data_IF_749043008626
#
_entry.id   IF_749043008626
#
_cell.length_a   1.000
_cell.length_b   1.000
_cell.length_c   1.000
_cell.angle_alpha   90.00
_cell.angle_beta   90.00
_cell.angle_gamma   90.00
#
_symmetry.space_group_name_H-M   'P 1'
#
loop_
_entity.id
_entity.type
_entity.pdbx_description
1 polymer ?
#
# COMPACT_ATOMS: atom_id res chain seq x y z
N UNK A 1 13.96 -3.78 -8.57
CA UNK A 1 14.66 -3.95 -7.16
C UNK A 1 15.69 -5.37 -7.94
N UNK A 2 17.06 -5.50 -7.56
CA UNK A 2 18.08 -6.86 -7.41
C UNK A 2 17.65 -7.52 -6.42
N UNK A 3 17.44 -8.56 -5.76
CA UNK A 3 17.89 -9.38 -4.82
C UNK A 3 19.10 -10.28 -4.87
N UNK A 4 20.13 -9.74 -3.94
CA UNK A 4 21.11 -10.49 -3.76
C UNK A 4 20.94 -11.87 -2.28
N UNK A 5 21.52 -12.75 -2.65
CA UNK A 5 20.94 -13.92 -1.23
C UNK A 5 22.56 -14.05 -1.46
N UNK A 6 22.52 -14.90 0.26
CA UNK A 6 23.44 -15.57 0.96
C UNK A 6 23.71 -17.19 0.29
N UNK A 7 24.21 -17.55 -0.11
CA UNK A 7 24.50 -19.04 -0.88
C UNK A 7 24.28 -20.21 0.14
N UNK A 8 24.91 -19.56 1.23
CA UNK A 8 24.40 -21.02 2.18
C UNK A 8 23.45 -21.06 3.38
N UNK A 9 22.83 -21.73 3.54
CA UNK A 9 21.53 -22.16 4.64
C UNK A 9 22.04 -21.71 5.81
N UNK A 10 21.64 -20.69 6.23
CA UNK A 10 21.57 -20.77 7.88
C UNK A 10 21.26 -21.63 9.18
N UNK A 11 21.81 -21.87 10.01
CA UNK A 11 21.11 -22.83 10.58
C UNK A 11 21.37 -22.07 11.94
N UNK A 12 19.70 -21.83 12.85
CA UNK A 12 19.77 -21.09 14.00
C UNK A 12 19.81 -22.17 15.38
N UNK A 13 20.51 -21.66 16.19
CA UNK A 13 20.56 -22.24 17.52
C UNK A 13 19.18 -22.93 17.97
N UNK A 14 17.81 -22.58 17.54
CA UNK A 14 16.66 -22.51 18.41
C UNK A 14 16.23 -23.26 17.28
N UNK A 15 14.92 -23.72 18.09
CA UNK A 15 14.02 -24.32 16.86
C UNK A 15 12.84 -23.34 16.53
N UNK A 16 12.42 -23.19 15.46
CA UNK A 16 11.29 -22.05 14.95
C UNK A 16 9.93 -22.19 16.04
N UNK A 17 9.97 -22.85 17.28
CA UNK A 17 9.00 -22.88 18.04
C UNK A 17 9.58 -22.57 19.42
N UNK A 18 10.71 -21.90 19.30
CA UNK A 18 11.24 -21.13 20.49
C UNK A 18 11.62 -18.98 19.98
N UNK A 19 11.64 -19.40 18.60
CA UNK A 19 11.19 -17.67 18.46
C UNK A 19 10.03 -17.47 18.31
N UNK A 20 9.14 -18.29 17.75
CA UNK A 20 7.40 -17.91 17.25
C UNK A 20 6.36 -18.23 18.15
N UNK A 21 6.91 -18.16 19.48
CA UNK A 21 6.16 -18.47 20.20
C UNK A 21 5.30 -17.49 20.88
N UNK A 22 3.89 -17.50 21.05
CA UNK A 22 2.75 -16.88 21.30
C UNK A 22 2.56 -16.61 23.28
N UNK A 23 2.28 -15.70 23.57
CA UNK A 23 1.86 -15.39 24.88
C UNK A 23 0.83 -14.93 25.07
N UNK A 24 -0.22 -15.32 25.60
CA UNK A 24 -1.62 -14.48 26.23
C UNK A 24 -2.14 -14.18 24.60
N UNK A 25 -2.30 -14.13 23.17
CA UNK A 25 -2.75 -13.54 22.19
C UNK A 25 -1.85 -12.40 21.69
N UNK A 26 -0.64 -12.72 22.13
CA UNK A 26 0.59 -11.52 21.69
C UNK A 26 1.62 -12.84 20.65
N UNK A 27 1.49 -12.19 19.84
CA UNK A 27 2.13 -12.90 18.38
C UNK A 27 3.79 -13.10 18.98
N UNK A 28 4.73 -13.73 18.58
CA UNK A 28 6.30 -14.24 19.07
C UNK A 28 6.97 -13.68 19.97
N UNK A 29 6.11 -13.85 20.67
CA UNK A 29 6.78 -12.99 22.42
C UNK A 29 8.14 -13.76 22.63
N UNK A 30 8.35 -15.22 21.73
CA UNK A 30 9.24 -16.17 21.81
C UNK A 30 9.41 -16.76 23.29
N UNK A 31 10.31 -17.86 23.71
CA UNK A 31 10.56 -18.59 25.10
C UNK A 31 11.99 -18.56 24.72
N UNK A 32 12.67 -19.14 25.98
CA UNK A 32 13.95 -19.60 26.10
C UNK A 32 14.92 -18.19 26.32
N UNK A 33 14.23 -17.17 26.32
CA UNK A 33 15.20 -16.07 26.18
C UNK A 33 15.23 -15.65 24.71
N UNK A 34 14.28 -15.96 23.38
CA UNK A 34 14.83 -15.80 22.02
C UNK A 34 13.65 -15.52 21.39
N UNK A 35 12.80 -14.98 20.58
CA UNK A 35 12.14 -14.24 19.33
C UNK A 35 12.59 -13.84 18.38
N UNK A 36 11.54 -13.25 17.35
CA UNK A 36 12.26 -12.91 16.04
C UNK A 36 13.11 -12.05 15.87
N UNK A 37 13.20 -11.11 17.14
CA UNK A 37 14.60 -10.07 17.25
C UNK A 37 15.96 -10.22 17.37
N UNK A 38 15.67 -11.59 18.40
CA UNK A 38 17.27 -12.55 18.57
C UNK A 38 17.67 -13.51 17.25
N UNK A 39 16.35 -13.90 16.64
CA UNK A 39 16.99 -14.91 15.59
C UNK A 39 17.53 -13.77 14.52
N UNK A 40 17.02 -12.91 13.99
CA UNK A 40 17.69 -11.49 13.30
C UNK A 40 18.79 -11.29 13.64
N UNK A 41 19.09 -11.16 14.62
CA UNK A 41 20.82 -10.26 15.34
C UNK A 41 21.51 -11.88 15.02
N UNK A 42 21.30 -13.10 15.46
CA UNK A 42 21.74 -14.13 15.44
C UNK A 42 22.25 -14.77 13.87
N UNK A 43 21.49 -14.19 12.96
CA UNK A 43 20.95 -14.40 11.33
C UNK A 43 22.84 -13.57 11.42
N UNK A 44 22.44 -12.08 11.31
CA UNK A 44 23.66 -11.32 10.90
C UNK A 44 24.73 -11.66 11.61
N UNK A 45 24.76 -11.90 12.89
CA UNK A 45 25.88 -12.14 13.94
C UNK A 45 26.71 -13.81 12.45
N UNK A 46 26.14 -15.05 12.38
CA UNK A 46 26.70 -15.81 11.79
C UNK A 46 27.26 -15.45 10.32
N UNK A 47 26.71 -14.46 9.58
CA UNK A 47 27.21 -14.19 8.06
C UNK A 47 27.98 -12.92 8.37
N UNK A 48 28.23 -11.67 9.29
CA UNK A 48 28.70 -11.03 9.36
C UNK A 48 30.18 -10.49 8.40
N UNK A 49 30.67 -11.97 8.81
CA UNK A 49 32.04 -11.53 7.78
C UNK A 49 31.98 -12.25 6.46
N UNK A 50 30.82 -12.75 5.72
CA UNK A 50 31.20 -13.37 4.68
C UNK A 50 30.47 -12.52 4.10
N UNK A 51 29.79 -11.36 4.36
CA UNK A 51 28.95 -10.42 2.93
C UNK A 51 29.12 -9.19 3.24
N UNK A 52 29.73 -8.37 2.02
CA UNK A 52 30.40 -7.23 1.85
C UNK A 52 29.35 -6.54 1.77
N UNK A 53 28.66 -5.84 3.17
CA UNK A 53 27.30 -5.35 3.60
C UNK A 53 27.34 -3.90 2.91
N UNK A 54 28.43 -3.12 2.31
CA UNK A 54 28.66 -1.63 1.61
C UNK A 54 28.00 -1.90 0.18
N UNK A 55 27.94 -2.79 -0.33
CA UNK A 55 27.25 -3.37 -1.43
C UNK A 55 25.61 -3.22 -1.41
N UNK A 56 24.77 -2.94 0.17
CA UNK A 56 23.74 -2.71 0.53
C UNK A 56 23.11 -1.56 1.08
N UNK A 57 23.99 -0.57 1.26
CA UNK A 57 24.18 1.06 1.44
C UNK A 57 24.16 1.80 0.29
N UNK A 58 22.70 2.04 -0.43
CA UNK A 58 22.88 2.68 -1.43
C UNK A 58 23.14 3.97 -1.56
N UNK A 59 22.39 4.83 -0.14
CA UNK A 59 22.71 5.96 -0.08
C UNK A 59 24.25 6.47 0.90
N UNK A 60 24.77 5.46 0.85
CA UNK A 60 26.36 5.32 1.42
C UNK A 60 25.81 6.53 2.61
N UNK A 61 24.82 5.74 3.91
CA UNK A 61 24.81 6.47 5.06
C UNK A 61 25.53 5.74 6.26
N UNK A 62 26.20 4.28 5.54
CA UNK A 62 26.65 3.28 6.90
C UNK A 62 25.28 2.18 7.30
N UNK A 63 24.45 2.48 6.76
CA UNK A 63 23.24 1.44 7.30
C UNK A 63 23.03 0.71 6.22
N UNK A 64 22.53 -0.67 6.22
CA UNK A 64 22.40 -1.60 5.50
C UNK A 64 20.67 -1.25 5.16
N UNK A 65 20.55 -0.88 3.62
CA UNK A 65 19.22 -0.53 3.29
C UNK A 65 18.04 -1.52 3.45
N UNK A 66 18.18 -2.68 3.20
CA UNK A 66 17.13 -3.67 2.95
C UNK A 66 17.77 -4.87 3.58
N UNK A 67 16.95 -5.94 4.55
CA UNK A 67 17.42 -6.98 5.00
C UNK A 67 16.26 -8.48 5.18
N UNK A 68 16.33 -8.99 4.39
CA UNK A 68 15.00 -10.19 4.08
C UNK A 68 15.79 -11.25 4.51
N UNK A 69 15.21 -12.36 5.93
CA UNK A 69 14.89 -13.42 6.09
C UNK A 69 13.89 -14.65 5.71
N UNK A 70 14.15 -15.38 4.55
CA UNK A 70 13.06 -16.30 4.16
C UNK A 70 13.88 -17.97 5.09
N UNK A 71 12.75 -17.97 5.85
CA UNK A 71 12.77 -19.47 6.61
C UNK A 71 11.64 -20.35 5.60
N UNK A 72 12.03 -21.65 5.98
CA UNK A 72 11.84 -22.84 5.21
C UNK A 72 10.47 -23.69 6.03
N UNK A 73 9.73 -22.77 7.11
CA UNK A 73 8.75 -23.52 8.17
C UNK A 73 7.28 -23.20 7.52
N UNK A 74 6.33 -23.44 8.08
CA UNK A 74 4.69 -23.10 7.28
C UNK A 74 5.01 -21.36 8.27
N UNK A 75 4.21 -20.64 7.87
CA UNK A 75 4.09 -18.91 8.33
C UNK A 75 2.83 -19.30 9.40
N UNK A 76 2.56 -18.08 10.64
CA UNK A 76 1.57 -18.67 10.92
C UNK A 76 0.49 -18.02 10.33
N UNK A 77 0.77 -17.14 9.85
CA UNK A 77 -0.43 -16.20 9.26
C UNK A 77 -0.95 -16.88 8.18
N UNK A 78 -0.95 -18.20 7.88
CA UNK A 78 -1.12 -19.27 6.87
C UNK A 78 -2.78 -19.58 6.51
N UNK A 79 -3.14 -19.45 8.88
CA UNK A 79 -4.85 -20.07 8.99
C UNK A 79 -4.75 -21.42 9.61
N UNK A 80 -3.23 -22.02 9.15
CA UNK A 80 -3.05 -23.52 9.68
C UNK A 80 -2.40 -23.60 10.76
N UNK A 81 -2.54 -22.51 11.59
CA UNK A 81 -1.33 -22.04 12.61
C UNK A 81 -1.24 -22.60 13.66
N UNK A 82 0.10 -23.06 13.77
CA UNK A 82 0.79 -23.20 15.49
C UNK A 82 0.94 -21.82 15.99
N UNK A 83 0.71 -21.23 17.64
CA UNK A 83 0.90 -20.31 17.87
C UNK A 83 2.75 -20.28 18.34
N UNK A 84 2.99 -21.81 17.73
CA UNK A 84 4.43 -21.42 17.76
C UNK A 84 5.15 -21.14 16.27
N UNK A 85 5.29 -20.97 15.57
CA UNK A 85 5.49 -20.08 14.06
C UNK A 85 5.00 -19.16 14.19
N UNK A 86 6.70 -18.68 13.76
CA UNK A 86 7.01 -16.70 13.40
C UNK A 86 5.78 -16.41 12.66
N UNK A 87 5.33 -15.18 12.89
CA UNK A 87 4.63 -14.16 11.83
C UNK A 87 5.16 -13.66 11.05
N UNK A 88 4.60 -13.66 9.90
CA UNK A 88 5.80 -12.89 9.14
C UNK A 88 5.30 -11.29 8.98
N UNK A 89 6.48 -10.59 9.27
CA UNK A 89 6.64 -9.06 9.62
C UNK A 89 8.07 -8.45 9.29
N UNK A 90 7.76 -7.29 9.24
CA UNK A 90 8.84 -6.30 9.34
C UNK A 90 8.83 -5.57 10.66
N UNK A 91 10.27 -5.59 11.07
CA UNK A 91 10.54 -4.70 12.29
C UNK A 91 11.65 -4.35 12.46
N UNK A 92 12.10 -3.58 13.42
CA UNK A 92 13.59 -3.06 13.92
C UNK A 92 14.07 -4.25 14.59
N UNK A 93 15.46 -4.39 14.57
CA UNK A 93 16.18 -5.37 15.96
C UNK A 93 16.11 -4.07 17.03
N UNK A 94 15.84 -5.32 18.03
CA UNK A 94 16.30 -4.39 19.35
C UNK A 94 17.72 -4.08 19.67
N UNK A 95 18.52 -4.37 18.95
CA UNK A 95 19.81 -4.33 19.31
C UNK A 95 20.50 -3.55 18.00
N UNK A 96 20.95 -2.64 17.83
CA UNK A 96 21.86 -2.78 16.44
C UNK A 96 22.97 -3.41 16.59
N UNK A 97 22.96 -3.97 15.46
CA UNK A 97 24.21 -5.05 14.97
C UNK A 97 25.44 -3.99 14.61
N UNK A 98 26.35 -4.05 15.12
CA UNK A 98 27.78 -3.70 13.97
C UNK A 98 28.45 -4.47 13.57
N UNK A 99 28.26 -3.92 12.16
CA UNK A 99 28.77 -4.85 10.68
C UNK A 99 30.67 -4.57 10.80
N UNK A 100 31.09 -5.22 9.85
CA UNK A 100 32.56 -4.96 9.19
C UNK A 100 32.22 -3.16 8.49
N UNK A 101 33.25 -2.68 8.62
CA UNK A 101 33.77 -1.18 8.37
C UNK A 101 32.87 -0.32 8.17
N UNK A 102 32.53 0.17 9.93
CA UNK A 102 31.13 1.25 10.21
C UNK A 102 29.96 1.31 9.81
N UNK A 103 29.35 -0.48 9.04
CA UNK A 103 28.14 -0.50 8.92
C UNK A 103 26.76 -0.77 10.03
N UNK A 104 26.06 -1.01 9.81
CA UNK A 104 24.97 -0.96 10.59
C UNK A 104 24.16 -1.66 10.49
N UNK A 105 23.07 -2.59 10.45
CA UNK A 105 21.72 -2.79 10.46
C UNK A 105 20.76 -2.75 11.48
N UNK A 106 19.52 -2.20 11.04
CA UNK A 106 18.50 -1.55 12.02
C UNK A 106 17.20 -2.59 12.05
N UNK A 107 16.65 -3.29 10.99
CA UNK A 107 15.92 -3.50 10.45
C UNK A 107 16.06 -4.69 9.71
N UNK A 108 14.37 -5.79 9.81
CA UNK A 108 14.29 -6.80 8.97
C UNK A 108 13.22 -6.89 8.37
N UNK A 109 12.94 -7.57 7.77
CA UNK A 109 11.64 -8.77 7.08
C UNK A 109 12.15 -10.22 7.29
N UNK A 110 11.09 -10.68 7.86
CA UNK A 110 11.33 -11.83 7.81
C UNK A 110 9.70 -12.83 7.52
N UNK A 111 10.30 -13.31 6.73
CA UNK A 111 9.07 -14.45 5.81
C UNK A 111 8.93 -15.72 5.92
N UNK A 112 7.96 -16.48 5.05
CA UNK A 112 7.89 -17.80 4.46
C UNK A 112 7.83 -17.90 3.35
N UNK A 113 9.18 -19.07 3.03
CA UNK A 113 9.49 -19.08 1.73
C UNK A 113 8.63 -20.65 1.53
N UNK A 114 7.50 -21.22 2.42
CA UNK A 114 7.07 -22.62 2.65
C UNK A 114 6.04 -22.84 1.21
N UNK A 115 5.41 -22.04 1.03
CA UNK A 115 4.76 -21.89 0.18
C UNK A 115 4.21 -21.38 -0.93
N UNK A 116 4.08 -21.55 -2.60
CA UNK A 116 3.54 -20.17 -3.08
C UNK A 116 2.94 -19.00 -2.75
N UNK A 117 1.82 -19.49 -2.07
CA UNK A 117 1.24 -18.58 -1.32
C UNK A 117 1.98 -17.08 -0.59
N UNK A 118 3.20 -17.86 -0.42
CA UNK A 118 3.74 -16.24 0.83
C UNK A 118 3.85 -15.28 -0.35
N UNK A 119 4.54 -15.42 -1.90
CA UNK A 119 4.87 -14.15 -2.43
C UNK A 119 4.01 -12.76 -1.73
N UNK A 120 2.99 -13.10 -1.74
CA UNK A 120 2.36 -11.70 -1.44
C UNK A 120 2.33 -11.24 -0.06
N UNK A 121 2.94 -11.58 0.51
CA UNK A 121 3.52 -11.87 1.98
C UNK A 121 4.43 -11.38 2.02
N UNK A 122 5.70 -11.98 1.06
CA UNK A 122 6.55 -10.98 1.01
C UNK A 122 7.13 -10.12 0.50
N UNK A 123 5.83 -9.72 -0.43
CA UNK A 123 6.14 -8.14 -1.07
C UNK A 123 5.66 -7.02 0.10
N UNK A 124 4.74 -8.03 0.60
CA UNK A 124 3.80 -6.61 1.63
C UNK A 124 4.64 -6.07 2.88
N UNK A 125 5.76 -7.43 3.39
CA UNK A 125 6.11 -7.00 4.32
C UNK A 125 7.50 -5.93 3.94
N UNK A 126 8.09 -6.54 2.70
CA UNK A 126 9.37 -5.51 1.75
C UNK A 126 8.50 -4.15 2.01
N UNK A 127 7.51 -4.06 1.56
CA UNK A 127 6.80 -2.82 1.18
C UNK A 127 7.37 -2.09 2.75
N UNK A 128 6.84 -2.40 3.59
CA UNK A 128 7.48 -1.80 4.96
C UNK A 128 8.49 -1.17 5.18
N UNK A 129 9.80 -1.87 4.36
CA UNK A 129 11.07 -1.63 4.46
C UNK A 129 11.18 -0.21 3.07
N UNK A 130 10.49 0.13 2.34
CA UNK A 130 10.07 1.31 1.44
C UNK A 130 9.50 2.43 1.87
N UNK A 131 8.37 1.97 3.03
CA UNK A 131 7.87 2.90 4.30
C UNK A 131 6.68 3.21 3.90
N UNK A 132 5.99 2.19 3.12
CA UNK A 132 4.73 1.62 2.78
C UNK A 132 4.01 1.43 4.24
N UNK A 133 3.00 1.76 5.05
CA UNK A 133 1.81 1.56 5.87
C UNK A 133 0.65 0.48 5.32
N UNK A 134 0.49 -0.05 6.73
CA UNK A 134 -0.50 -1.27 6.66
C UNK A 134 -2.23 0.00 6.32
N UNK A 135 -2.52 -0.58 5.31
CA UNK A 135 -4.08 0.14 4.79
C UNK A 135 -5.60 -0.11 5.35
N UNK A 136 -4.87 -1.29 6.74
CA UNK A 136 -5.73 -1.84 7.71
C UNK A 136 -6.10 -1.66 8.87
N UNK A 137 -7.17 -2.03 9.99
CA UNK A 137 -6.50 -1.70 11.56
C UNK A 137 -5.59 -2.62 11.66
N UNK A 138 -4.40 -2.51 12.49
CA UNK A 138 -3.36 -3.31 12.76
C UNK A 138 -3.29 -3.27 13.99
N UNK A 139 -3.96 -2.40 14.87
CA UNK A 139 -4.17 -2.55 16.51
C UNK A 139 -5.77 -2.43 16.90
N UNK A 140 -5.89 -3.36 17.75
CA UNK A 140 -7.33 -3.39 18.17
C UNK A 140 -7.59 -1.55 19.27
N UNK A 141 -8.06 -1.22 18.32
CA UNK A 141 -8.48 0.14 18.53
C UNK A 141 -9.87 0.20 19.21
N UNK A 142 -11.08 -0.70 19.06
CA UNK A 142 -11.77 -1.00 19.43
C UNK A 142 -12.88 -2.06 19.55
N UNK A 143 -13.54 -3.27 20.51
CA UNK A 143 -13.60 -4.15 20.22
C UNK A 143 -14.77 -4.54 19.27
N UNK A 144 -15.35 -4.13 18.43
CA UNK A 144 -16.29 -4.01 17.51
C UNK A 144 -15.58 -3.88 15.69
N UNK A 145 -14.57 -3.29 15.57
CA UNK A 145 -14.34 -3.11 14.07
C UNK A 145 -13.95 -3.95 13.43
N UNK A 146 -14.89 -4.21 12.20
CA UNK A 146 -15.04 -5.40 11.29
C UNK A 146 -14.07 -4.79 9.84
N UNK A 147 -14.37 -3.95 10.28
CA UNK A 147 -13.44 -2.65 8.88
C UNK A 147 -11.96 -3.56 8.65
N UNK A 148 -11.98 -3.84 7.07
CA UNK A 148 -10.67 -4.19 6.41
C UNK A 148 -10.07 -3.24 5.84
N UNK A 149 -9.59 -1.74 6.31
CA UNK A 149 -9.15 -0.88 5.26
C UNK A 149 -9.51 -0.62 4.20
N UNK A 150 -8.85 -0.66 2.87
CA UNK A 150 -8.65 -1.12 1.50
C UNK A 150 -8.97 -2.25 1.05
N UNK A 151 -9.14 -3.35 2.04
CA UNK A 151 -9.25 -4.40 1.83
C UNK A 151 -8.38 -4.88 0.25
N UNK A 152 -9.02 -5.64 -0.76
CA UNK A 152 -8.40 -6.51 -1.63
C UNK A 152 -7.96 -5.41 -2.61
N UNK A 153 -8.07 -4.15 -2.47
CA UNK A 153 -7.54 -3.47 -3.74
C UNK A 153 -6.03 -2.68 -3.66
N UNK A 154 -5.77 -2.49 -2.53
CA UNK A 154 -4.04 -2.75 -2.35
C UNK A 154 -3.35 -4.09 -1.73
N UNK A 155 -2.04 -3.86 -1.75
CA UNK A 155 -0.96 -5.00 -1.39
C UNK A 155 -0.86 -4.61 0.21
N UNK A 156 -0.57 -3.44 0.78
CA UNK A 156 -0.94 -3.09 1.91
C UNK A 156 -2.11 -3.20 3.02
N UNK A 157 -3.51 -4.19 2.38
CA UNK A 157 -4.11 -4.71 2.75
C UNK A 157 -4.80 -6.13 2.38
N UNK A 158 -5.93 -6.51 2.24
CA UNK A 158 -6.33 -8.16 2.21
C UNK A 158 -6.06 -8.31 0.71
N UNK A 159 -5.40 -7.23 -0.18
CA UNK A 159 -5.42 -7.51 -1.64
C UNK A 159 -3.62 -8.29 -1.19
N UNK A 160 -3.02 -8.38 -0.07
CA UNK A 160 -1.77 -9.53 -0.54
C UNK A 160 -2.19 -10.90 -0.75
N UNK A 161 -3.51 -11.27 -0.32
CA UNK A 161 -3.65 -12.67 -0.26
C UNK A 161 -4.54 -12.59 -1.66
N UNK A 162 -4.60 -12.09 -2.53
CA UNK A 162 -5.45 -12.37 -3.75
C UNK A 162 -4.44 -13.28 -4.75
N UNK A 163 -5.37 -14.00 -5.24
CA UNK A 163 -5.09 -15.47 -5.89
C UNK A 163 -4.38 -16.23 -5.29
N UNK A 164 -4.87 -16.50 -3.93
CA UNK A 164 -4.21 -17.38 -2.65
C UNK A 164 -2.53 -16.56 -2.37
N UNK A 165 -2.93 -15.20 -2.59
CA UNK A 165 -1.16 -15.02 -2.01
C UNK A 165 -0.25 -15.00 -3.31
N UNK A 166 -0.62 -15.58 -4.46
CA UNK A 166 0.23 -15.93 -5.54
C UNK A 166 0.37 -14.74 -6.21
N UNK A 167 -0.79 -13.83 -6.62
CA UNK A 167 -1.13 -12.77 -7.64
C UNK A 167 -1.94 -11.47 -6.30
N UNK A 168 -0.89 -11.04 -5.67
CA UNK A 168 -1.56 -9.94 -4.71
C UNK A 168 -1.49 -8.75 -5.77
N UNK A 169 -2.65 -7.98 -5.53
CA UNK A 169 -2.77 -6.87 -5.91
C UNK A 169 -1.31 -5.83 -5.90
N UNK A 170 -1.57 -5.00 -7.21
CA UNK A 170 -0.30 -3.82 -7.10
C UNK A 170 -0.64 -2.81 -6.19
N UNK A 171 0.27 -2.33 -5.52
CA UNK A 171 -0.30 -1.05 -4.43
C UNK A 171 -0.96 0.04 -5.03
N UNK A 172 -1.59 1.20 -4.24
CA UNK A 172 -2.40 1.69 -5.07
C UNK A 172 -1.28 3.22 -5.40
N UNK A 173 -1.81 4.13 -5.80
CA UNK A 173 -1.00 5.03 -6.14
C UNK A 173 -0.75 6.33 -5.00
N UNK A 174 -1.76 5.55 -3.58
CA UNK A 174 -1.24 6.65 -2.61
C UNK A 174 -0.21 5.70 -1.60
N UNK A 175 -0.51 4.61 -1.80
CA UNK A 175 0.98 3.45 -1.01
C UNK A 175 2.15 3.64 -2.02
N UNK A 176 1.83 4.06 -3.15
CA UNK A 176 3.42 4.24 -4.01
C UNK A 176 4.01 5.39 -3.79
N UNK A 177 3.06 6.45 -3.36
CA UNK A 177 3.27 8.18 -3.21
C UNK A 177 4.03 8.09 -1.31
N UNK A 178 3.36 7.24 -1.05
CA UNK A 178 3.76 6.86 0.51
C UNK A 178 5.42 6.22 0.43
N UNK A 179 5.49 5.80 -0.29
CA UNK A 179 7.04 4.82 -0.73
C UNK A 179 7.65 5.88 -1.40
N UNK A 180 7.61 6.97 -1.63
CA UNK A 180 8.39 8.09 -2.21
C UNK A 180 8.61 7.90 -3.87
N UNK A 181 7.65 7.22 -4.39
CA UNK A 181 7.23 7.15 -5.89
C UNK A 181 5.97 8.00 -6.08
N UNK A 182 6.13 8.03 -7.53
CA UNK A 182 5.08 8.83 -8.34
C UNK A 182 4.76 8.03 -9.45
N UNK A 183 2.95 7.79 -9.36
CA UNK A 183 2.18 7.03 -10.07
C UNK A 183 1.11 7.98 -10.83
N UNK A 184 1.54 9.25 -10.68
CA UNK A 184 0.23 9.81 -10.58
C UNK A 184 0.53 11.35 -11.63
N UNK A 185 -0.59 11.92 -11.70
CA UNK A 185 -0.85 12.89 -12.15
C UNK A 185 -2.00 13.70 -11.28
N UNK A 186 -0.92 15.15 -11.18
CA UNK A 186 -1.81 16.45 -10.50
C UNK A 186 -3.19 16.84 -11.17
N UNK A 187 -4.02 17.26 -10.59
CA UNK A 187 -5.27 17.56 -11.34
C UNK A 187 -5.51 18.80 -10.18
N UNK A 188 -5.97 19.77 -10.91
CA UNK A 188 -6.87 20.95 -10.24
C UNK A 188 -7.65 21.52 -11.08
N UNK A 189 -8.72 21.69 -10.23
CA UNK A 189 -9.75 21.74 -11.06
C UNK A 189 -10.68 23.04 -10.79
N UNK A 190 -10.46 24.01 -11.52
CA UNK A 190 -10.63 25.48 -10.92
C UNK A 190 -12.03 26.34 -12.19
N UNK A 191 -13.20 26.21 -11.37
CA UNK A 191 -14.03 26.97 -12.69
C UNK A 191 -14.30 28.41 -12.19
N UNK A 192 -13.97 29.55 -13.20
CA UNK A 192 -14.57 30.71 -13.24
C UNK A 192 -15.97 30.65 -13.79
N UNK A 193 -16.52 31.86 -13.01
CA UNK A 193 -18.14 32.00 -13.28
C UNK A 193 -18.51 32.76 -14.28
N UNK A 194 -19.27 32.42 -15.17
CA UNK A 194 -19.67 33.03 -16.95
C UNK A 194 -19.16 31.85 -17.98
N UNK A 195 -19.01 30.51 -17.83
CA UNK A 195 -18.52 29.86 -18.40
C UNK A 195 -19.19 28.27 -18.66
N UNK A 196 -18.61 27.76 -19.96
CA UNK A 196 -19.06 26.22 -20.07
C UNK A 196 -18.77 25.05 -18.92
N UNK A 197 -20.09 24.69 -18.87
CA UNK A 197 -19.73 23.39 -17.51
C UNK A 197 -18.70 22.08 -17.34
N UNK A 198 -18.38 22.03 -18.78
CA UNK A 198 -17.79 21.35 -19.08
C UNK A 198 -15.94 20.98 -18.92
N UNK A 199 -15.44 20.25 -18.54
CA UNK A 199 -14.41 20.04 -17.84
C UNK A 199 -13.57 18.81 -19.01
N UNK A 200 -12.22 17.93 -18.75
CA UNK A 200 -11.54 17.68 -19.28
C UNK A 200 -12.73 16.65 -19.37
N UNK A 201 -12.10 15.23 -20.64
CA UNK A 201 -12.19 14.57 -20.55
C UNK A 201 -10.60 13.15 -20.90
N UNK A 202 -10.33 12.52 -19.83
CA UNK A 202 -9.27 11.83 -19.63
C UNK A 202 -9.67 9.88 -19.98
N UNK A 203 -9.00 9.99 -20.58
CA UNK A 203 -8.74 8.22 -21.03
C UNK A 203 -7.93 7.61 -20.05
N UNK A 204 -8.08 6.65 -19.26
CA UNK A 204 -7.22 6.19 -18.48
C UNK A 204 -6.54 4.77 -18.57
N UNK A 205 -5.93 4.63 -18.64
CA UNK A 205 -4.65 3.42 -18.79
C UNK A 205 -4.94 2.72 -17.50
N UNK A 206 -4.44 1.18 -17.33
CA UNK A 206 -5.02 0.27 -16.35
C UNK A 206 -3.48 0.66 -15.74
N UNK A 207 -3.45 0.85 -13.91
CA UNK A 207 -2.21 1.18 -13.64
C UNK A 207 -1.63 -0.78 -13.76
N UNK A 208 -1.70 -1.71 -13.90
CA UNK A 208 -0.77 -2.60 -14.22
C UNK A 208 -0.61 -2.66 -15.54
N UNK A 209 -0.89 -1.54 -16.58
CA UNK A 209 -0.10 -1.50 -17.83
C UNK A 209 0.74 -0.33 -18.04
N UNK A 210 1.02 0.14 -17.06
CA UNK A 210 1.91 1.48 -16.97
C UNK A 210 1.02 2.71 -16.75
N UNK A 211 -0.38 2.52 -16.31
CA UNK A 211 -1.04 3.39 -16.54
C UNK A 211 -0.99 4.56 -15.10
N UNK A 212 -1.43 5.55 -15.44
CA UNK A 212 -1.25 6.43 -13.97
C UNK A 212 -2.38 6.96 -13.35
N UNK A 213 -2.45 7.44 -11.95
CA UNK A 213 -3.98 7.53 -11.65
C UNK A 213 -4.09 9.48 -11.62
N UNK A 214 -5.17 9.76 -11.09
CA UNK A 214 -5.35 11.13 -10.89
C UNK A 214 -5.63 11.03 -9.19
N UNK A 215 -4.59 12.74 -9.12
CA UNK A 215 -5.03 12.99 -7.72
C UNK A 215 -5.54 14.28 -7.55
N UNK A 216 -6.60 14.74 -6.90
CA UNK A 216 -7.57 16.03 -7.28
C UNK A 216 -7.53 16.07 -5.81
N UNK A 217 -6.85 17.59 -5.28
CA UNK A 217 -7.08 17.84 -4.07
C UNK A 217 -8.69 18.63 -3.84
N UNK A 218 -9.11 18.19 -2.72
CA UNK A 218 -10.58 18.76 -2.31
C UNK A 218 -10.34 19.01 -1.05
N UNK A 219 -9.42 19.50 -0.31
CA UNK A 219 -9.14 20.19 0.99
C UNK A 219 -7.78 20.25 1.23
N UNK A 220 -7.46 20.97 2.57
CA UNK A 220 -6.27 21.11 2.63
C UNK A 220 -5.19 19.70 3.28
N UNK A 221 -4.60 19.43 2.37
CA UNK A 221 -3.96 17.96 2.63
C UNK A 221 -4.82 16.49 2.53
N UNK A 222 -5.92 16.87 1.78
CA UNK A 222 -6.86 15.86 1.55
C UNK A 222 -7.25 15.57 -0.26
N UNK A 223 -7.56 14.22 -0.63
CA UNK A 223 -7.16 14.01 -2.18
C UNK A 223 -8.36 13.00 -2.39
N UNK A 224 -9.06 12.92 -3.43
CA UNK A 224 -9.37 11.96 -4.23
C UNK A 224 -8.59 12.05 -4.98
N UNK A 225 -8.23 10.41 -5.49
CA UNK A 225 -7.79 9.47 -5.95
C UNK A 225 -8.31 9.07 -7.34
N UNK A 226 -8.60 8.55 -8.02
CA UNK A 226 -8.96 7.97 -9.58
C UNK A 226 -8.21 7.11 -9.84
N UNK A 227 -8.38 5.30 -10.44
CA UNK A 227 -7.08 4.68 -11.20
C UNK A 227 -7.77 3.43 -11.65
N UNK A 228 -7.25 3.50 -12.80
CA UNK A 228 -8.15 2.08 -13.58
C UNK A 228 -7.30 0.92 -13.35
N UNK A 229 -8.12 -0.12 -12.30
CA UNK A 229 -8.11 -1.53 -11.93
C UNK A 229 -8.09 -2.14 -12.81
N UNK A 230 -7.28 -2.66 -13.66
CA UNK A 230 -7.92 -3.78 -15.01
C UNK A 230 -7.79 -4.52 -14.84
N UNK A 231 -8.03 -6.39 -15.45
CA UNK A 231 -8.06 -7.31 -15.49
C UNK A 231 -6.53 -7.74 -16.06
N UNK A 232 -5.27 -7.29 -15.80
CA UNK A 232 -4.15 -7.83 -16.03
C UNK A 232 -2.93 -7.99 -15.36
N UNK A 233 -2.34 -8.34 -15.28
CA UNK A 233 -1.05 -8.89 -14.53
C UNK A 233 -1.25 -9.49 -13.28
N UNK A 234 -0.68 -8.60 -12.39
CA UNK A 234 -1.14 -9.09 -10.81
C UNK A 234 -2.38 -8.59 -10.79
N UNK A 235 -2.93 -7.28 -10.96
CA UNK A 235 -4.38 -6.99 -10.80
C UNK A 235 -5.48 -8.08 -11.23
N UNK A 236 -5.15 -9.17 -12.29
CA UNK A 236 -6.00 -10.52 -12.54
C UNK A 236 -7.25 -10.69 -12.11
N UNK A 237 -6.33 -10.95 -10.27
CA UNK A 237 -7.32 -11.73 -9.29
C UNK A 237 -7.46 -10.76 -8.11
N UNK A 238 -7.99 -9.72 -8.71
CA UNK A 238 -8.68 -8.47 -7.92
C UNK A 238 -10.40 -8.73 -7.93
N UNK A 239 -10.89 -8.56 -7.02
CA UNK A 239 -12.44 -8.28 -7.55
C UNK A 239 -13.24 -7.97 -8.33
N UNK A 240 -12.55 -7.11 -9.27
CA UNK A 240 -13.00 -6.62 -10.73
C UNK A 240 -12.25 -5.76 -11.30
N UNK A 241 -13.08 -4.72 -12.28
CA UNK A 241 -12.45 -4.27 -13.07
C UNK A 241 -13.33 -2.68 -13.53
N UNK A 242 -12.48 -1.65 -13.25
CA UNK A 242 -12.99 -0.85 -13.16
C UNK A 242 -11.95 -0.05 -12.68
N UNK A 243 -13.02 1.64 -12.55
CA UNK A 243 -11.97 2.97 -11.83
C UNK A 243 -12.52 2.67 -10.25
N UNK A 244 -11.67 2.69 -9.33
CA UNK A 244 -11.10 2.87 -8.24
C UNK A 244 -10.98 3.66 -7.45
N UNK A 245 -11.97 4.61 -6.86
CA UNK A 245 -12.12 6.20 -6.50
C UNK A 245 -11.82 5.78 -5.34
N UNK A 246 -10.64 6.82 -4.28
CA UNK A 246 -10.15 6.55 -3.20
C UNK A 246 -10.30 7.93 -2.71
N UNK A 247 -10.44 8.47 -1.56
CA UNK A 247 -9.89 9.07 -0.55
C UNK A 247 -9.34 9.31 0.57
N UNK A 248 -8.43 9.98 0.31
CA UNK A 248 -7.39 10.30 1.26
C UNK A 248 -7.34 11.36 2.30
N UNK A 249 -7.07 11.35 3.71
CA UNK A 249 -6.94 12.65 4.85
C UNK A 249 -5.26 12.32 5.21
N UNK A 250 -4.57 12.98 4.86
CA UNK A 250 -3.06 13.04 5.04
C UNK A 250 -3.18 13.59 6.33
N UNK A 251 -4.27 13.83 7.18
CA UNK A 251 -4.17 14.39 8.43
C UNK A 251 -4.55 13.65 9.25
N UNK A 252 -5.16 12.35 8.89
CA UNK A 252 -5.50 10.94 10.05
C UNK A 252 -4.71 10.01 10.26
N UNK A 253 -4.66 9.35 11.15
CA UNK A 253 -3.56 8.44 11.88
C UNK A 253 -2.35 9.19 11.94
N UNK A 254 -1.37 7.89 12.02
CA UNK A 254 -0.04 8.46 12.02
C UNK A 254 0.80 7.17 11.72
N UNK A 255 1.39 7.83 10.37
CA UNK A 255 2.25 7.20 9.39
C UNK A 255 3.57 6.44 9.95
N UNK A 256 4.36 7.13 10.77
CA UNK A 256 5.88 6.69 11.70
C UNK A 256 5.05 5.32 12.78
N UNK A 257 3.76 5.54 13.49
CA UNK A 257 3.31 4.51 14.31
C UNK A 257 2.66 3.09 13.28
N UNK A 258 2.73 3.90 11.94
CA UNK A 258 1.53 2.08 11.43
C UNK A 258 -0.06 1.94 11.48
N UNK A 259 -0.45 3.80 12.39
CA UNK A 259 -1.72 3.85 13.10
C UNK A 259 -3.02 4.70 11.61
N UNK A 260 -2.44 4.57 10.27
CA UNK A 260 -3.52 5.04 9.50
C UNK A 260 -4.59 5.16 9.25
N UNK A 261 -4.75 3.85 9.25
CA UNK A 261 -6.12 3.16 8.72
C UNK A 261 -6.87 2.27 10.00
N UNK A 262 -6.59 2.95 11.41
CA UNK A 262 -6.90 2.27 12.39
C UNK A 262 -8.95 2.28 13.23
N UNK A 263 -9.64 3.79 12.02
CA UNK A 263 -10.40 3.77 12.29
C UNK A 263 -11.48 4.14 10.89
N UNK A 264 -12.62 3.53 10.50
CA UNK A 264 -13.17 4.07 9.08
C UNK A 264 -13.36 5.57 9.47
N UNK A 265 -13.94 6.16 10.38
CA UNK A 265 -14.57 7.42 10.07
C UNK A 265 -13.24 8.83 10.15
N UNK A 266 -11.99 8.06 10.63
CA UNK A 266 -10.72 8.90 10.50
C UNK A 266 -9.72 8.11 9.19
N UNK A 267 -10.58 7.48 8.37
CA UNK A 267 -8.94 6.71 7.33
C UNK A 267 -8.35 7.43 6.99
N UNK A 268 -7.13 7.08 6.63
CA UNK A 268 -6.09 8.01 6.02
C UNK A 268 -6.44 7.59 4.68
N UNK A 269 -6.91 6.61 4.49
CA UNK A 269 -7.23 6.04 2.72
C UNK A 269 -8.64 5.23 3.43
N UNK A 270 -9.15 5.80 1.88
CA UNK A 270 -10.70 4.59 1.88
C UNK A 270 -11.32 4.60 0.75
N UNK A 271 -11.66 3.50 0.37
CA UNK A 271 -12.45 3.22 -1.32
C UNK A 271 -13.55 3.82 -0.91
N UNK A 272 -14.44 4.72 -2.48
CA UNK A 272 -15.52 5.39 -2.10
C UNK A 272 -16.19 4.10 -3.43
N UNK A 273 -17.34 3.61 -2.89
CA UNK A 273 -18.36 3.05 -2.96
C UNK A 273 -19.07 2.98 -4.40
N UNK A 274 -18.78 2.26 -5.56
CA UNK A 274 -19.81 2.83 -6.43
C UNK A 274 -21.19 2.38 -6.65
N UNK A 275 -21.18 1.85 -6.02
CA UNK A 275 -23.52 0.90 -5.39
C UNK A 275 -23.61 2.10 -4.07
N UNK A 276 -22.70 2.70 -3.47
CA UNK A 276 -22.76 3.50 -2.38
C UNK A 276 -23.53 2.72 -1.20
N UNK A 277 -23.39 1.24 -1.12
CA UNK A 277 -23.77 0.42 0.37
C UNK A 277 -22.65 0.78 1.15
N UNK A 278 -21.95 1.21 1.03
CA UNK A 278 -20.60 1.28 2.08
C UNK A 278 -20.43 0.09 3.29
N UNK A 279 -20.36 -1.32 2.72
CA UNK A 279 -20.23 -2.09 3.01
C UNK A 279 -19.11 -2.40 3.24
N UNK A 280 -17.50 -1.91 2.95
CA UNK A 280 -16.25 -1.92 2.97
C UNK A 280 -16.11 -1.32 4.60
N UNK A 281 -16.85 -0.11 4.47
CA UNK A 281 -16.69 0.62 5.42
C UNK A 281 -17.71 0.36 6.97
N UNK A 282 -18.57 -0.90 6.30
CA UNK A 282 -19.26 -1.58 7.43
C UNK A 282 -18.65 -2.88 7.46
N UNK A 283 -17.43 -3.22 7.19
CA UNK A 283 -16.88 -4.26 7.24
C UNK A 283 -17.79 -5.83 7.05
N UNK A 284 -18.38 -5.60 5.92
CA UNK A 284 -19.18 -6.70 5.30
C UNK A 284 -18.41 -7.06 4.18
N UNK A 285 -17.75 -6.23 3.41
CA UNK A 285 -17.23 -6.95 2.23
C UNK A 285 -15.21 -6.10 2.49
N UNK A 286 -14.48 -6.75 1.70
CA UNK A 286 -13.15 -6.13 1.50
C UNK A 286 -13.15 -5.91 0.07
N UNK A 287 -13.91 -5.73 -0.77
CA UNK A 287 -13.94 -5.37 -2.46
C UNK A 287 -14.84 -6.34 -2.72
N UNK A 288 -15.63 -5.54 -3.98
CA UNK A 288 -16.26 -6.58 -4.85
C UNK A 288 -16.42 -5.64 -5.71
N UNK A 289 -17.03 -6.02 -7.35
CA UNK A 289 -17.20 -5.46 -8.52
C UNK A 289 -18.20 -4.50 -8.76
N UNK A 290 -18.75 -4.58 -7.74
CA UNK A 290 -19.89 -3.02 -7.49
C UNK A 290 -19.55 -2.05 -6.86
N UNK A 291 -18.27 -2.12 -5.97
CA UNK A 291 -17.21 -0.72 -5.81
C UNK A 291 -16.53 -0.24 -6.89
N UNK A 292 -16.50 -0.52 -7.80
CA UNK A 292 -15.84 0.36 -8.83
C UNK A 292 -16.89 1.32 -9.90
N UNK A 293 -16.20 2.10 -10.26
CA UNK A 293 -17.28 2.90 -11.06
C UNK A 293 -16.98 2.68 -12.59
N UNK A 294 -18.15 2.76 -13.15
CA UNK A 294 -18.05 1.69 -14.88
C UNK A 294 -19.22 2.84 -15.80
N UNK A 295 -19.16 2.20 -16.84
CA UNK A 295 -19.99 2.85 -17.71
C UNK A 295 -21.10 3.57 -17.51
N UNK A 296 -21.65 4.67 -17.32
CA UNK A 296 -23.09 5.15 -17.14
C UNK A 296 -22.85 5.64 -15.62
N UNK A 297 -22.05 5.72 -14.69
CA UNK A 297 -22.02 6.40 -13.41
C UNK A 297 -21.19 7.48 -13.20
N UNK A 298 -21.52 7.91 -12.18
CA UNK A 298 -21.07 9.42 -11.85
C UNK A 298 -20.86 10.11 -10.69
N UNK A 299 -20.15 10.40 -10.39
CA UNK A 299 -19.89 10.48 -9.04
C UNK A 299 -19.15 12.40 -8.51
N UNK A 300 -19.24 12.53 -7.06
CA UNK A 300 -18.77 14.06 -7.02
C UNK A 300 -19.55 14.94 -6.44
N UNK A 301 -19.75 16.32 -6.81
CA UNK A 301 -21.18 16.67 -6.80
C UNK A 301 -22.33 16.17 -7.06
N UNK A 302 -22.62 15.32 -8.05
CA UNK A 302 -23.96 14.60 -8.43
C UNK A 302 -23.26 13.02 -8.46
N UNK A 303 -24.13 12.20 -8.69
CA UNK A 303 -24.10 10.62 -8.25
C UNK A 303 -23.57 9.73 -6.65
N UNK A 304 -22.56 9.62 -7.13
CA UNK A 304 -21.67 9.39 -5.56
C UNK A 304 -21.31 10.42 -5.41
N UNK A 305 -22.06 11.01 -4.00
CA UNK A 305 -21.43 12.26 -3.29
C UNK A 305 -20.01 12.40 -2.96
N UNK A 306 -19.17 13.09 -3.25
CA UNK A 306 -17.74 13.17 -2.81
C UNK A 306 -17.64 14.75 -1.54
N UNK A 307 -17.69 14.43 -0.50
CA UNK A 307 -17.36 15.65 0.85
C UNK A 307 -15.37 15.35 0.93
N UNK A 308 -15.16 16.53 1.61
CA UNK A 308 -13.95 17.17 2.14
C UNK A 308 -14.51 16.66 3.60
N UNK A 309 -13.55 16.48 4.19
CA UNK A 309 -13.45 15.80 5.93
C UNK A 309 -14.49 16.91 6.68
N UNK A 310 -14.72 18.34 6.13
CA UNK A 310 -15.16 19.23 6.85
C UNK A 310 -17.06 19.29 6.48
N UNK A 311 -16.90 17.76 5.92
CA UNK A 311 -17.95 17.60 4.87
C UNK A 311 -19.12 18.34 3.76
N UNK A 312 -17.97 19.39 3.66
CA UNK A 312 -18.19 20.35 2.13
C UNK A 312 -18.45 19.41 0.85
N UNK A 313 -19.07 19.38 0.36
CA UNK A 313 -19.51 18.78 -1.20
C UNK A 313 -18.18 19.41 -2.09
N UNK A 314 -17.35 18.55 -3.18
CA UNK A 314 -16.99 19.10 -4.06
C UNK A 314 -17.21 19.73 -5.06
N UNK A 315 -17.47 20.65 -5.76
CA UNK A 315 -17.97 21.58 -6.73
C UNK A 315 -18.00 21.01 -8.08
N UNK A 316 -17.46 19.98 -8.35
CA UNK A 316 -16.78 18.94 -9.45
C UNK A 316 -18.02 17.13 -9.66
N UNK A 317 -18.00 17.11 -10.62
CA UNK A 317 -18.81 15.57 -10.70
C UNK A 317 -18.02 15.09 -12.19
N UNK A 318 -17.96 14.10 -12.20
CA UNK A 318 -16.83 13.04 -12.92
C UNK A 318 -18.29 11.93 -13.85
N UNK A 319 -18.29 11.81 -14.86
CA UNK A 319 -19.17 11.18 -15.85
C UNK A 319 -18.41 9.93 -16.40
N UNK A 320 -18.57 8.70 -15.72
CA UNK A 320 -18.09 7.89 -16.68
C UNK A 320 -18.43 7.10 -17.73
N UNK A 321 -17.42 6.89 -18.55
CA UNK A 321 -17.99 6.00 -20.21
C UNK A 321 -17.12 5.18 -20.21
N UNK A 322 -17.15 4.35 -21.04
CA UNK A 322 -16.27 3.40 -21.46
C UNK A 322 -16.42 3.22 -23.26
N UNK A 323 -15.26 3.70 -23.77
CA UNK A 323 -14.48 3.60 -25.28
C UNK A 323 -13.49 2.47 -25.55
N UNK A 324 -14.30 1.74 -26.07
CA UNK A 324 -13.47 0.30 -26.89
C UNK A 324 -12.73 -0.57 -25.32
N UNK A 325 -13.24 -0.69 -24.36
CA UNK A 325 -13.17 -1.76 -22.76
C UNK A 325 -12.33 -0.80 -22.13
N UNK A 326 -11.83 0.68 -22.38
CA UNK A 326 -11.45 1.51 -21.49
C UNK A 326 -12.10 2.53 -21.40
N UNK A 327 -12.15 2.98 -19.69
CA UNK A 327 -12.87 4.35 -19.10
C UNK A 327 -12.23 5.57 -19.22
N UNK A 328 -13.22 6.35 -19.77
CA UNK A 328 -13.01 7.71 -19.92
C UNK A 328 -13.96 8.41 -19.04
N UNK A 329 -13.32 9.43 -18.21
CA UNK A 329 -13.77 10.29 -17.50
C UNK A 329 -14.16 11.34 -17.84
N UNK A 330 -15.17 12.66 -17.93
CA UNK A 330 -15.63 13.84 -18.33
C UNK A 330 -16.33 14.51 -17.08
N UNK A 331 -14.95 15.51 -16.45
CA UNK A 331 -15.44 16.34 -15.64
C UNK A 331 -16.11 17.07 -15.68
N UNK A 332 -17.33 18.00 -15.02
CA UNK A 332 -18.38 19.18 -15.32
C UNK A 332 -18.30 19.66 -13.91
N UNK A 333 -18.91 20.77 -13.78
CA UNK A 333 -19.20 21.30 -12.38
C UNK A 333 -20.85 21.74 -12.75
N UNK A 334 -21.12 21.96 -11.52
CA UNK A 334 -23.06 22.79 -11.61
C UNK A 334 -23.22 24.02 -11.59
N UNK A 335 -21.53 24.62 -10.96
CA UNK A 335 -21.75 25.68 -10.98
C UNK A 335 -20.84 26.61 -12.27
N UNK A 336 -21.32 27.00 -13.30
CA UNK A 336 -20.91 27.10 -14.79
C UNK A 336 -19.95 28.31 -14.18
N UNK A 337 -18.43 27.70 -14.38
CA UNK A 337 -17.21 28.98 -14.60
C UNK A 337 -16.29 28.23 -15.25
N UNK A 338 -15.10 28.66 -15.58
CA UNK A 338 -14.33 28.17 -16.76
C UNK A 338 -13.19 27.64 -15.54
N UNK A 339 -13.21 26.54 -15.94
CA UNK A 339 -12.00 25.35 -14.97
C UNK A 339 -10.49 26.20 -16.12
N UNK A 340 -9.52 26.19 -15.20
CA UNK A 340 -8.59 26.65 -15.93
C UNK A 340 -7.56 24.99 -15.94
N UNK A 341 -7.74 24.37 -16.40
CA UNK A 341 -7.25 22.73 -16.45
C UNK A 341 -5.54 23.02 -16.31
N UNK A 342 -4.80 22.65 -15.54
CA UNK A 342 -3.28 22.46 -16.16
C UNK A 342 -2.99 21.32 -16.83
N UNK A 343 -1.89 21.77 -18.00
CA UNK A 343 -2.35 20.71 -18.87
C UNK A 343 -1.84 19.77 -18.74
N UNK A 344 -2.46 18.80 -18.69
CA UNK A 344 -1.92 17.23 -18.34
C UNK A 344 -1.56 16.79 -19.79
N UNK A 345 0.38 16.27 -19.44
CA UNK A 345 0.84 16.19 -20.37
C UNK A 345 0.81 14.96 -21.28
N UNK A 346 0.52 15.63 -22.80
CA UNK A 346 -0.28 14.35 -23.89
C UNK A 346 0.14 13.13 -23.70
N UNK A 347 -0.73 12.79 -23.52
CA UNK A 347 -0.80 11.01 -23.36
C UNK A 347 0.05 10.18 -24.54
N UNK A 348 1.65 9.94 -23.94
CA UNK A 348 2.66 9.91 -25.22
C UNK A 348 3.72 10.12 -24.72
N UNK A 349 4.34 10.81 -23.55
CA UNK A 349 5.52 10.34 -22.93
C UNK A 349 5.63 8.69 -22.07
N UNK A 350 6.22 8.40 -22.53
CA UNK A 350 6.83 7.22 -21.69
C UNK A 350 7.10 7.70 -20.24
N UNK A 351 7.27 8.19 -19.53
CA UNK A 351 7.82 8.71 -18.05
C UNK A 351 8.77 7.18 -18.20
N UNK A 352 10.13 7.76 -18.19
CA UNK A 352 10.97 7.02 -17.61
C UNK A 352 11.38 6.88 -16.34
N UNK A 353 11.04 6.05 -15.62
CA UNK A 353 11.35 6.53 -13.77
C UNK A 353 12.71 6.64 -13.62
N UNK A 354 13.37 7.80 -13.61
CA UNK A 354 14.26 8.25 -12.74
C UNK A 354 14.21 8.00 -11.40
N UNK A 355 14.88 7.13 -10.92
CA UNK A 355 15.37 6.80 -9.67
C UNK A 355 15.48 8.43 -8.69
N UNK A 356 14.90 8.95 -8.30
CA UNK A 356 14.76 10.04 -7.16
C UNK A 356 15.21 9.59 -6.19
N UNK A 357 16.55 10.17 -5.58
CA UNK A 357 16.85 9.64 -4.35
C UNK A 357 16.33 10.11 -3.28
N UNK A 358 15.26 9.44 -2.79
CA UNK A 358 14.65 9.17 -1.40
C UNK A 358 15.64 10.31 -0.57
N UNK A 359 15.54 11.52 -0.38
CA UNK A 359 15.88 12.28 1.16
C UNK A 359 15.34 11.89 1.66
N UNK A 360 15.98 11.27 3.03
CA UNK A 360 15.48 10.49 4.62
C UNK A 360 14.74 11.85 4.67
N UNK A 361 13.55 12.13 5.68
CA UNK A 361 13.33 12.86 6.98
C UNK A 361 14.36 12.92 7.82
N UNK A 362 14.86 14.11 8.14
CA UNK A 362 16.19 14.47 9.34
C UNK A 362 15.20 14.02 10.37
N UNK A 363 15.64 12.95 11.21
CA UNK A 363 15.30 12.86 12.20
C UNK A 363 15.89 13.95 12.95
N UNK A 364 14.81 14.52 14.56
CA UNK A 364 15.45 15.53 15.40
C UNK A 364 15.12 14.88 16.75
#
# INVERSE_FOLDING_TARGET
LVIDYHETIIRTDFNMADYGHDVNGEHDVGRNGVNPHTLAQEIVEKIKQDVEWEKYDLNEDGWVDRFLILHCVKPQEDGSGSTSRIWSHFASIEEIVELPNDMHIAHYTIASQHSSSSLGTIIHEMYHQLGAADLYPVHDVTVNQVWKGVGKWDIMASGNWNGNGVWPALPSSPSIELMGGKRHLDVVLEWLPGTDCSGPVLNLQGISEGGSSLKIPIGYMEYVWIEYRSDFGFDSHLPGNGLLVMHQDLLSGDVEDNLINSHPDKAWLKVIEADGEQDMVAGNSEGEQDDLFWDGDTFGSQGITIRNRDGVLVDWHANVSVDNGTPVIQFASTECGHGTFIDLPDHGSVLTLSLIHISEPTRR
#
